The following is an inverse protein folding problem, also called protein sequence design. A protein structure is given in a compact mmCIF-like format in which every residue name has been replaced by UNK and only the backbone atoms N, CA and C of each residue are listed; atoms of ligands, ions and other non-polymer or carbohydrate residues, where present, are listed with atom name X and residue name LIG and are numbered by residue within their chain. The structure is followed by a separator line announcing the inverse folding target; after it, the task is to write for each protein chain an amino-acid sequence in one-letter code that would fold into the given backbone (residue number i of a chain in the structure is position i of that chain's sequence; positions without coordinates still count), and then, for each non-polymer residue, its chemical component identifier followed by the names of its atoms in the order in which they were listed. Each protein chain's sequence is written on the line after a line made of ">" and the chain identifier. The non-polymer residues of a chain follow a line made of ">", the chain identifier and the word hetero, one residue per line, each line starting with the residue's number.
data_IF_835042017828
#
_entry.id   IF_835042017828
#
_cell.length_a   1.000
_cell.length_b   1.000
_cell.length_c   1.000
_cell.angle_alpha   90.00
_cell.angle_beta   90.00
_cell.angle_gamma   90.00
#
_symmetry.space_group_name_H-M   'P 1'
#
loop_
_entity.id
_entity.type
_entity.pdbx_description
1 polymer ?
#
# COMPACT_ATOMS: atom_id res chain seq x y z
N UNK A 1 19.61 39.44 -22.93
CA UNK A 1 19.72 37.74 -22.67
C UNK A 1 18.27 36.92 -22.83
N UNK A 2 17.45 36.53 -23.56
CA UNK A 2 16.09 35.96 -23.63
C UNK A 2 16.60 33.96 -24.03
N UNK A 3 16.47 33.10 -22.93
CA UNK A 3 16.66 31.80 -23.14
C UNK A 3 14.92 31.45 -23.09
N UNK A 4 14.59 31.59 -24.28
CA UNK A 4 13.36 31.00 -24.68
C UNK A 4 13.72 30.59 -26.38
N UNK A 5 14.18 28.76 -26.10
CA UNK A 5 14.30 27.72 -27.06
C UNK A 5 14.75 26.81 -26.83
N UNK A 6 14.57 25.52 -26.01
CA UNK A 6 14.45 24.52 -26.00
C UNK A 6 13.75 23.30 -25.10
N UNK A 7 13.28 22.63 -26.35
CA UNK A 7 11.85 21.31 -26.18
C UNK A 7 10.98 21.93 -27.22
N UNK A 8 11.08 21.40 -28.18
CA UNK A 8 9.90 21.37 -29.02
C UNK A 8 10.05 19.50 -29.37
N UNK A 9 8.82 18.15 -28.78
CA UNK A 9 9.11 17.38 -29.08
C UNK A 9 8.68 16.66 -30.73
N UNK A 10 10.17 16.31 -31.36
CA UNK A 10 9.85 15.68 -33.19
C UNK A 10 8.80 14.45 -33.16
N UNK A 11 7.56 15.05 -34.14
CA UNK A 11 6.95 14.42 -34.21
C UNK A 11 7.69 12.45 -34.91
N UNK A 12 7.56 11.85 -34.61
CA UNK A 12 8.16 10.56 -34.29
C UNK A 12 6.83 9.79 -35.66
N UNK A 13 7.26 9.46 -36.87
CA UNK A 13 5.60 8.46 -37.31
C UNK A 13 6.74 7.28 -37.85
N UNK A 14 5.89 6.49 -37.41
CA UNK A 14 5.68 4.64 -38.79
C UNK A 14 6.94 3.76 -37.36
N UNK A 15 6.71 3.58 -36.62
CA UNK A 15 6.89 1.63 -36.11
C UNK A 15 5.35 1.24 -36.10
N UNK A 16 5.45 -0.10 -36.42
CA UNK A 16 4.27 -0.79 -36.20
C UNK A 16 4.14 -0.84 -34.85
N UNK A 17 2.80 -0.27 -34.42
CA UNK A 17 2.59 0.15 -33.28
C UNK A 17 2.37 -1.45 -32.21
N UNK A 18 3.54 -2.04 -31.93
CA UNK A 18 3.23 -2.78 -30.67
C UNK A 18 2.42 -2.45 -29.67
N UNK A 19 1.16 -3.62 -29.60
CA UNK A 19 0.39 -2.94 -28.41
C UNK A 19 1.28 -1.96 -27.01
N UNK A 20 0.83 -1.03 -26.66
CA UNK A 20 1.83 -0.67 -25.82
C UNK A 20 1.24 -1.08 -24.56
N UNK A 21 2.20 -2.21 -23.91
CA UNK A 21 2.15 -2.69 -22.37
C UNK A 21 1.43 -1.92 -21.41
N UNK A 22 0.35 -1.55 -21.36
CA UNK A 22 -0.38 -0.64 -20.23
C UNK A 22 1.29 -0.57 -18.50
N UNK A 23 1.31 0.73 -18.46
CA UNK A 23 2.42 0.97 -17.75
C UNK A 23 1.47 0.47 -16.22
N UNK A 24 1.97 0.43 -15.31
CA UNK A 24 1.23 -0.37 -13.83
C UNK A 24 1.57 0.31 -12.57
N UNK A 25 0.54 0.76 -12.37
CA UNK A 25 0.98 1.29 -10.47
C UNK A 25 0.49 0.51 -9.37
N UNK A 26 0.73 -0.53 -8.77
CA UNK A 26 0.08 -1.04 -7.98
C UNK A 26 0.48 -0.87 -6.77
N UNK A 27 -0.62 0.48 -6.11
CA UNK A 27 -0.46 0.79 -4.57
C UNK A 27 -0.52 -0.53 -3.73
N UNK A 28 0.08 -0.89 -2.82
CA UNK A 28 0.39 -2.07 -2.09
C UNK A 28 -0.25 -1.50 -0.59
N UNK A 29 -1.27 -1.97 -0.44
CA UNK A 29 -1.84 -1.49 1.15
C UNK A 29 -1.33 -2.93 1.97
N UNK A 30 -0.82 -2.83 3.49
CA UNK A 30 -0.16 -4.04 3.77
C UNK A 30 -1.64 -5.03 4.07
N UNK A 31 -1.47 -5.88 4.45
CA UNK A 31 -2.15 -7.44 4.66
C UNK A 31 -3.48 -7.16 3.66
N UNK A 32 -3.00 -6.50 2.69
CA UNK A 32 -4.56 -7.11 1.61
C UNK A 32 -4.16 -8.04 0.25
N UNK A 33 -3.16 -8.82 0.33
CA UNK A 33 -2.76 -9.87 -0.43
C UNK A 33 -2.00 -9.35 -1.36
N UNK A 34 -1.28 -8.21 -1.22
CA UNK A 34 -0.18 -7.53 -2.21
C UNK A 34 0.89 -8.45 -2.66
N UNK A 35 1.27 -9.23 -1.46
CA UNK A 35 2.22 -9.94 -1.98
C UNK A 35 2.43 -11.09 -3.27
N UNK A 36 0.49 -11.80 -3.12
CA UNK A 36 0.46 -12.57 -4.17
C UNK A 36 0.16 -11.70 -5.36
N UNK A 37 0.00 -11.07 -5.73
CA UNK A 37 -0.19 -10.04 -7.00
C UNK A 37 1.11 -9.64 -7.42
N UNK A 38 1.73 -8.81 -6.35
CA UNK A 38 2.86 -8.29 -6.75
C UNK A 38 3.86 -9.22 -7.70
N UNK A 39 3.97 -10.69 -6.91
CA UNK A 39 4.67 -11.82 -7.62
C UNK A 39 4.29 -12.26 -9.08
N UNK A 40 2.86 -11.84 -9.43
CA UNK A 40 1.66 -11.96 -10.74
C UNK A 40 2.68 -10.93 -11.81
N UNK A 41 2.15 -10.05 -11.21
CA UNK A 41 2.68 -8.76 -11.92
C UNK A 41 4.15 -8.53 -12.40
N UNK A 42 4.62 -9.41 -11.47
CA UNK A 42 6.91 -9.29 -11.95
C UNK A 42 6.67 -10.06 -12.26
N UNK A 43 6.16 -11.88 -12.62
CA UNK A 43 6.13 -12.66 -13.71
C UNK A 43 5.78 -12.11 -14.99
N UNK A 44 4.79 -11.36 -15.26
CA UNK A 44 4.32 -10.69 -16.43
C UNK A 44 5.17 -9.83 -17.22
N UNK A 45 5.20 -9.01 -16.02
CA UNK A 45 6.26 -7.77 -16.75
C UNK A 45 7.96 -8.03 -16.75
N UNK A 46 8.59 -9.16 -16.01
CA UNK A 46 10.11 -9.32 -16.39
C UNK A 46 9.73 -10.07 -17.75
N UNK A 47 9.46 -10.63 -18.23
CA UNK A 47 9.19 -11.37 -19.82
C UNK A 47 9.54 -10.51 -20.85
N UNK A 48 9.17 -9.14 -20.82
CA UNK A 48 8.24 -7.94 -21.80
C UNK A 48 9.61 -7.15 -21.81
N UNK A 49 10.17 -6.73 -21.00
CA UNK A 49 11.39 -5.94 -21.28
C UNK A 49 11.56 -5.72 -19.67
N UNK A 50 12.76 -5.73 -19.10
CA UNK A 50 13.00 -5.73 -17.72
C UNK A 50 12.65 -4.86 -17.19
N UNK A 51 11.57 -5.05 -16.18
CA UNK A 51 10.94 -3.91 -15.15
C UNK A 51 11.87 -3.48 -14.31
N UNK A 52 11.93 -2.17 -14.35
CA UNK A 52 12.82 -1.49 -13.41
C UNK A 52 12.09 -1.53 -11.81
N UNK A 53 12.59 -2.83 -11.35
CA UNK A 53 12.01 -3.47 -10.09
C UNK A 53 12.45 -2.81 -9.05
N UNK A 54 11.04 -1.75 -8.79
CA UNK A 54 11.21 -1.11 -7.32
C UNK A 54 10.20 -1.32 -6.11
N UNK A 55 10.12 -2.00 -5.20
CA UNK A 55 9.79 -2.16 -4.45
C UNK A 55 10.54 -1.04 -4.16
N UNK A 56 10.01 0.14 -3.39
CA UNK A 56 10.24 1.53 -2.85
C UNK A 56 11.74 1.31 -1.79
N UNK A 57 11.15 0.12 -0.87
CA UNK A 57 11.44 -0.19 0.56
C UNK A 57 12.37 -1.41 0.54
N UNK A 58 12.50 -1.82 -1.23
CA UNK A 58 14.15 -2.77 -1.33
C UNK A 58 14.54 -3.41 -2.73
N UNK A 59 14.78 -1.76 -2.88
CA UNK A 59 15.84 -1.37 -4.47
C UNK A 59 17.33 -1.00 -3.31
N UNK A 60 17.91 -2.04 -4.17
CA UNK A 60 19.41 -2.30 -3.33
C UNK A 60 19.98 -1.11 -3.14
N UNK A 61 19.45 0.25 -3.90
CA UNK A 61 19.90 1.60 -3.77
C UNK A 61 19.19 2.40 -3.10
N UNK A 62 17.74 2.03 -2.55
CA UNK A 62 16.68 2.35 -1.45
C UNK A 62 16.75 1.76 -0.59
N UNK A 63 17.51 1.14 -0.08
CA UNK A 63 16.83 0.03 1.36
C UNK A 63 15.86 1.01 2.31
N UNK A 64 15.05 0.62 2.92
CA UNK A 64 13.95 1.24 3.74
C UNK A 64 15.14 1.97 4.79
N UNK A 65 16.35 1.33 5.40
CA UNK A 65 17.01 2.22 6.13
C UNK A 65 17.55 3.33 5.43
N UNK A 66 17.87 3.45 4.35
CA UNK A 66 18.78 4.61 3.44
C UNK A 66 17.77 5.63 3.57
N UNK A 67 16.66 5.15 3.16
CA UNK A 67 15.26 5.80 2.72
C UNK A 67 14.63 6.61 4.26
N UNK A 68 15.22 5.64 5.21
CA UNK A 68 14.96 6.92 6.85
C UNK A 68 15.85 7.37 6.99
N UNK A 69 17.57 6.84 6.81
CA UNK A 69 18.87 7.86 7.03
C UNK A 69 18.36 9.25 6.32
N UNK A 70 17.62 9.12 5.23
CA UNK A 70 17.90 10.23 4.00
C UNK A 70 16.64 11.33 4.75
N UNK A 71 15.52 10.70 4.97
CA UNK A 71 14.57 11.55 5.80
C UNK A 71 14.69 11.93 7.19
N UNK A 72 15.56 11.32 7.45
CA UNK A 72 16.76 12.29 9.11
C UNK A 72 17.49 13.31 8.81
N UNK A 73 18.02 13.05 7.92
CA UNK A 73 19.13 14.18 7.63
C UNK A 73 18.22 15.06 6.89
N UNK A 74 17.66 14.75 6.19
CA UNK A 74 16.28 15.88 5.62
C UNK A 74 15.68 16.80 7.16
N UNK A 75 15.46 15.94 7.60
CA UNK A 75 14.38 16.79 9.36
C UNK A 75 15.48 17.38 9.83
N UNK A 76 16.65 17.27 10.18
CA UNK A 76 18.03 17.58 10.81
C UNK A 76 17.50 19.31 10.73
N UNK A 77 17.88 19.23 9.44
CA UNK A 77 18.59 20.85 8.78
C UNK A 77 17.41 21.84 8.56
N UNK A 78 16.34 21.03 9.09
CA UNK A 78 15.00 22.08 8.99
C UNK A 78 14.39 22.84 9.92
N UNK A 79 15.17 22.51 11.11
CA UNK A 79 14.84 23.33 12.33
C UNK A 79 13.04 23.48 12.74
N UNK A 80 12.48 22.51 11.84
CA UNK A 80 10.99 22.45 12.01
C UNK A 80 10.82 21.37 13.10
N UNK A 81 10.14 21.27 13.90
CA UNK A 81 9.64 20.60 15.27
C UNK A 81 8.76 19.53 14.73
N UNK A 82 8.58 19.22 12.98
CA UNK A 82 7.76 18.52 12.38
C UNK A 82 8.56 17.33 11.53
N UNK A 83 9.11 16.75 12.57
CA UNK A 83 9.67 15.25 12.12
C UNK A 83 8.81 14.40 11.05
N UNK A 84 9.30 13.64 10.77
CA UNK A 84 8.82 12.70 9.36
C UNK A 84 7.72 12.84 8.15
N UNK A 85 8.52 13.87 7.62
CA UNK A 85 7.66 13.88 5.47
C UNK A 85 7.79 12.93 4.91
N UNK A 86 7.42 11.58 5.62
CA UNK A 86 7.64 9.95 5.08
C UNK A 86 6.97 9.94 3.56
N UNK A 87 5.43 10.39 4.21
CA UNK A 87 4.52 10.97 2.52
C UNK A 87 5.16 11.29 1.33
N UNK A 88 5.54 13.27 2.05
CA UNK A 88 6.60 13.76 0.60
C UNK A 88 7.39 13.17 0.03
N UNK A 89 8.54 12.70 0.54
CA UNK A 89 9.66 11.89 -0.16
C UNK A 89 9.23 10.30 -0.69
N UNK A 90 8.26 9.88 -0.61
CA UNK A 90 7.31 8.66 -0.61
C UNK A 90 7.08 9.09 -1.98
N UNK A 91 5.74 10.03 -2.22
CA UNK A 91 5.68 10.66 -3.08
C UNK A 91 6.87 11.58 -4.09
N UNK A 92 7.45 11.72 -3.88
CA UNK A 92 8.88 12.49 -4.94
C UNK A 92 9.43 11.06 -5.41
N UNK A 93 9.96 10.08 -4.77
CA UNK A 93 10.59 9.58 -5.40
C UNK A 93 9.04 8.21 -6.53
N UNK A 94 8.77 8.27 -6.06
CA UNK A 94 6.78 8.03 -6.93
C UNK A 94 7.18 8.55 -8.23
N UNK A 95 6.73 9.56 -8.37
CA UNK A 95 6.83 10.70 -9.27
C UNK A 95 7.94 10.84 -10.16
N UNK A 96 9.45 10.87 -9.61
CA UNK A 96 10.38 9.99 -9.94
C UNK A 96 10.82 9.23 -11.17
N UNK A 97 10.56 8.24 -10.31
CA UNK A 97 10.02 6.86 -11.21
C UNK A 97 9.19 6.50 -12.00
N UNK A 98 8.24 7.46 -12.23
CA UNK A 98 7.10 7.48 -13.08
C UNK A 98 7.32 8.69 -14.27
N UNK A 99 8.05 9.31 -13.93
CA UNK A 99 9.16 10.03 -15.22
C UNK A 99 10.09 9.32 -15.75
N UNK A 100 11.01 8.42 -15.22
CA UNK A 100 11.55 7.73 -15.86
C UNK A 100 10.82 6.39 -16.59
N UNK A 101 9.44 6.38 -16.94
CA UNK A 101 8.44 5.87 -17.56
C UNK A 101 8.60 3.74 -17.32
N UNK A 102 8.91 4.54 -15.75
CA UNK A 102 9.04 2.63 -15.70
C UNK A 102 7.32 1.80 -15.64
N UNK A 103 7.74 0.43 -16.55
CA UNK A 103 6.79 -0.35 -16.78
C UNK A 103 5.85 -0.84 -15.42
N UNK A 104 6.33 -0.90 -14.71
CA UNK A 104 5.46 -1.71 -13.11
C UNK A 104 6.47 -0.68 -12.55
N UNK A 105 5.69 0.06 -11.81
CA UNK A 105 5.74 0.04 -10.09
C UNK A 105 4.66 -0.55 -8.81
N UNK A 106 5.49 -0.94 -7.92
CA UNK A 106 4.59 -1.60 -7.08
C UNK A 106 5.33 -1.25 -5.68
N UNK A 107 4.35 -1.26 -4.59
CA UNK A 107 4.80 -0.78 -3.24
C UNK A 107 4.08 -0.08 -2.55
N UNK A 108 4.69 0.23 -1.21
CA UNK A 108 4.17 1.07 -0.11
C UNK A 108 4.03 2.28 0.04
N UNK A 109 3.57 2.80 -1.36
CA UNK A 109 3.23 4.26 -1.19
C UNK A 109 2.13 5.12 -1.17
N UNK A 110 2.12 6.20 -0.66
CA UNK A 110 1.05 7.05 -0.50
C UNK A 110 0.39 7.83 -1.38
N UNK A 111 -0.97 7.92 -2.03
CA UNK A 111 -0.56 8.78 -3.19
C UNK A 111 -1.44 9.89 -2.50
N UNK A 112 -1.12 10.95 -4.31
CA UNK A 112 -2.12 12.27 -3.98
C UNK A 112 -2.61 12.88 -5.44
N UNK A 113 -3.64 13.51 -4.98
CA UNK A 113 -4.28 13.84 -6.42
C UNK A 113 -3.14 14.52 -7.61
N UNK A 114 -2.41 15.20 -7.09
CA UNK A 114 -1.39 15.90 -7.81
C UNK A 114 -0.45 14.41 -8.81
N UNK A 115 -0.41 13.02 -8.28
CA UNK A 115 0.29 12.10 -9.06
C UNK A 115 -0.80 11.79 -9.87
N UNK A 116 -1.66 11.58 -9.42
CA UNK A 116 -2.86 10.94 -10.43
C UNK A 116 -3.64 11.75 -11.33
N UNK A 117 -3.14 13.50 -11.39
CA UNK A 117 -3.61 14.13 -12.04
C UNK A 117 -2.49 14.11 -13.68
N UNK A 118 -0.99 14.31 -12.99
CA UNK A 118 0.11 14.13 -13.43
C UNK A 118 0.70 12.41 -14.49
N UNK A 119 -0.21 11.57 -13.74
CA UNK A 119 0.09 10.11 -14.21
C UNK A 119 -0.67 9.36 -15.05
N UNK A 120 -1.97 9.70 -14.21
CA UNK A 120 -3.25 8.79 -14.82
C UNK A 120 -3.80 8.35 -16.16
N UNK A 121 -2.98 9.36 -17.33
CA UNK A 121 -2.95 8.82 -18.37
C UNK A 121 -2.18 8.10 -18.91
N UNK A 122 -0.78 8.05 -18.58
CA UNK A 122 0.30 7.22 -18.86
C UNK A 122 0.13 5.85 -18.23
N UNK A 123 -0.54 6.07 -17.15
CA UNK A 123 -0.24 4.47 -16.19
C UNK A 123 -1.58 4.39 -15.66
N UNK A 124 -1.83 3.06 -15.74
CA UNK A 124 -2.86 2.15 -14.85
C UNK A 124 -2.69 2.29 -13.85
N UNK A 125 -3.37 2.88 -12.91
CA UNK A 125 -3.55 2.86 -10.89
C UNK A 125 -4.45 1.62 -10.97
N UNK A 126 -3.77 0.58 -9.84
CA UNK A 126 -4.58 -0.19 -9.39
C UNK A 126 -4.37 -0.66 -7.99
N UNK A 127 -4.86 -1.03 -6.83
CA UNK A 127 -5.42 -1.23 -5.80
C UNK A 127 -6.16 -3.01 -5.28
N UNK A 128 -5.87 -3.23 -4.44
CA UNK A 128 -7.17 -4.36 -3.96
C UNK A 128 -6.98 -3.74 -2.11
N UNK A 129 -8.39 -3.67 -2.25
CA UNK A 129 -8.58 -3.60 -0.68
C UNK A 129 -9.16 -4.58 0.02
N UNK A 130 -9.22 -5.01 1.37
CA UNK A 130 -9.84 -6.18 2.39
C UNK A 130 -10.71 -5.60 3.33
N UNK A 131 -11.65 -6.69 3.49
CA UNK A 131 -12.49 -5.83 5.01
C UNK A 131 -11.39 -5.25 6.13
N UNK A 132 -11.76 -3.84 6.35
CA UNK A 132 -10.67 -3.17 7.25
C UNK A 132 -10.48 -3.66 8.42
N UNK A 133 -11.33 -4.05 9.33
CA UNK A 133 -11.41 -5.33 10.42
C UNK A 133 -10.51 -6.40 10.80
N UNK A 134 -10.90 -7.44 9.28
CA UNK A 134 -9.74 -8.64 8.95
C UNK A 134 -8.38 -7.87 8.35
N UNK A 135 -8.62 -7.00 8.06
CA UNK A 135 -6.99 -6.20 7.61
C UNK A 135 -5.70 -5.70 9.22
N UNK A 136 -6.93 -5.09 9.62
CA UNK A 136 -6.38 -5.02 11.08
C UNK A 136 -6.06 -5.97 12.40
N UNK A 137 -6.94 -6.80 11.78
CA UNK A 137 -6.28 -8.39 12.51
C UNK A 137 -5.13 -8.96 12.00
N UNK A 138 -5.72 -9.10 11.07
CA UNK A 138 -3.92 -9.67 9.86
C UNK A 138 -2.46 -8.69 9.94
N UNK A 139 -2.53 -7.78 10.15
CA UNK A 139 -1.66 -7.21 10.38
C UNK A 139 -1.31 -7.07 12.14
N UNK A 140 -1.89 -7.13 13.11
CA UNK A 140 -1.42 -6.91 14.42
C UNK A 140 -0.51 -8.54 14.93
N UNK A 141 -1.35 -9.63 14.18
CA UNK A 141 -0.79 -11.24 14.23
C UNK A 141 0.27 -11.37 13.41
N UNK A 142 0.68 -10.63 12.35
CA UNK A 142 1.50 -10.40 11.69
C UNK A 142 2.99 -9.57 12.56
N UNK A 143 2.20 -8.49 12.54
CA UNK A 143 3.15 -7.74 13.29
C UNK A 143 4.11 -8.29 14.76
N UNK A 144 3.26 -9.16 15.59
CA UNK A 144 3.22 -9.74 17.34
C UNK A 144 4.27 -10.69 16.28
N UNK A 145 4.38 -11.94 15.69
CA UNK A 145 4.85 -12.63 15.51
C UNK A 145 6.65 -11.86 14.78
N UNK A 146 6.22 -10.99 14.27
CA UNK A 146 7.62 -10.41 13.65
C UNK A 146 8.37 -10.13 14.65
N UNK A 147 7.33 -9.04 15.27
CA UNK A 147 8.53 -8.54 16.69
C UNK A 147 9.29 -9.38 17.55
N UNK A 148 8.36 -10.55 17.61
CA UNK A 148 8.91 -11.84 18.45
C UNK A 148 10.01 -12.76 18.00
N UNK A 149 9.82 -12.57 16.68
CA UNK A 149 11.04 -13.53 15.58
C UNK A 149 12.33 -12.54 15.86
N UNK A 150 11.99 -10.86 15.65
CA UNK A 150 13.60 -10.52 15.71
C UNK A 150 13.97 -10.04 17.36
N UNK A 151 13.42 -11.04 18.23
CA UNK A 151 13.60 -10.18 19.84
C UNK A 151 13.30 -8.88 20.75
N UNK A 152 12.44 -8.31 19.44
CA UNK A 152 11.98 -6.85 19.60
C UNK A 152 10.63 -6.77 20.64
N UNK A 153 10.01 -8.54 20.90
CA UNK A 153 8.46 -7.99 21.61
C UNK A 153 8.86 -8.44 23.49
N UNK A 154 8.27 -7.55 23.82
CA UNK A 154 8.58 -7.80 25.04
C UNK A 154 7.83 -8.74 25.82
N UNK A 155 8.20 -9.56 27.20
CA UNK A 155 7.37 -10.58 27.55
C UNK A 155 6.40 -9.94 27.97
N UNK A 156 5.29 -10.79 27.70
CA UNK A 156 3.76 -10.61 27.80
C UNK A 156 3.25 -11.10 28.86
N UNK A 157 2.16 -11.09 29.91
CA UNK A 157 1.40 -12.30 30.96
C UNK A 157 0.66 -13.02 29.99
N UNK A 158 0.19 -12.73 28.88
CA UNK A 158 -0.88 -12.93 28.56
C UNK A 158 -1.19 -12.44 26.96
N UNK A 159 -1.49 -12.84 25.88
CA UNK A 159 -1.69 -12.83 24.21
C UNK A 159 -3.15 -11.76 24.68
N UNK A 160 -3.74 -12.21 25.65
CA UNK A 160 -5.38 -10.63 25.90
C UNK A 160 -4.92 -9.96 26.33
N UNK A 161 -3.99 -9.90 27.57
CA UNK A 161 -3.24 -8.36 27.92
C UNK A 161 -2.76 -7.91 26.62
N UNK A 162 -1.54 -8.25 26.23
CA UNK A 162 -1.17 -7.83 25.18
C UNK A 162 -2.07 -6.98 24.26
N UNK A 163 -2.71 -7.73 23.94
CA UNK A 163 -4.09 -7.46 22.84
C UNK A 163 -4.75 -5.68 23.41
N UNK A 164 -5.29 -6.17 24.89
CA UNK A 164 -5.94 -4.70 25.01
C UNK A 164 -5.15 -3.60 25.44
N UNK A 165 -3.88 -3.86 25.81
CA UNK A 165 -3.15 -2.85 25.89
C UNK A 165 -2.80 -2.53 24.35
N UNK A 166 -2.44 -2.80 23.60
CA UNK A 166 -2.60 -2.95 22.49
C UNK A 166 -3.27 -1.77 21.40
N UNK A 167 -4.62 -2.09 21.74
CA UNK A 167 -5.86 -1.59 21.65
C UNK A 167 -6.19 0.22 21.63
N UNK A 168 -5.57 -0.04 22.76
CA UNK A 168 -5.35 1.58 23.38
C UNK A 168 -4.47 2.63 22.92
N UNK A 169 -3.76 1.63 22.44
CA UNK A 169 -2.10 2.78 21.99
C UNK A 169 -2.46 3.71 20.68
N UNK A 170 -1.65 4.51 19.84
CA UNK A 170 -1.88 5.49 19.31
C UNK A 170 -1.78 4.27 17.90
N UNK A 171 -0.95 3.85 17.85
CA UNK A 171 -0.49 2.49 16.90
C UNK A 171 -1.43 1.93 16.31
N UNK A 172 -2.54 1.41 17.17
CA UNK A 172 -4.14 0.88 16.97
C UNK A 172 -5.11 1.56 16.07
N UNK A 173 -5.03 2.97 16.69
CA UNK A 173 -5.33 3.52 15.75
C UNK A 173 -5.19 3.92 14.41
N UNK A 174 -3.91 4.51 14.40
CA UNK A 174 -3.16 4.34 12.70
C UNK A 174 -3.34 3.34 12.02
N UNK A 175 -3.58 1.62 12.56
CA UNK A 175 -3.91 0.81 11.83
C UNK A 175 -5.69 1.06 11.63
N UNK A 176 -6.37 1.51 12.42
CA UNK A 176 -7.99 1.42 12.16
C UNK A 176 -8.26 2.35 10.60
N UNK A 177 -6.93 3.02 10.20
CA UNK A 177 -7.03 4.18 9.52
C UNK A 177 -6.11 4.26 8.34
N UNK A 178 -6.05 2.91 7.64
CA UNK A 178 -4.40 2.83 6.72
C UNK A 178 -5.33 3.20 5.44
N UNK A 179 -6.41 3.10 4.94
CA UNK A 179 -6.92 3.69 4.23
C UNK A 179 -6.75 4.38 3.67
N UNK A 180 -7.29 5.53 4.84
CA UNK A 180 -6.94 6.95 5.00
C UNK A 180 -5.59 8.24 4.41
N UNK A 181 -4.53 6.68 5.13
CA UNK A 181 -2.84 6.94 5.00
C UNK A 181 -2.40 6.77 3.68
N UNK A 182 -2.79 5.84 3.29
CA UNK A 182 -2.72 5.68 1.58
C UNK A 182 -3.03 6.24 0.58
N UNK A 183 -4.51 6.84 0.97
CA UNK A 183 -5.21 7.86 -0.38
C UNK A 183 -5.93 8.62 -0.19
N UNK A 184 -5.68 9.35 1.08
CA UNK A 184 -6.20 10.70 1.50
C UNK A 184 -5.01 11.55 1.75
N UNK A 185 -4.05 11.85 1.58
CA UNK A 185 -2.91 12.63 1.40
C UNK A 185 -2.67 13.30 2.83
N UNK A 186 -2.73 12.25 3.82
CA UNK A 186 -2.77 12.54 5.26
C UNK A 186 -1.85 11.96 5.81
N UNK A 187 -1.09 12.75 6.43
CA UNK A 187 -0.02 12.34 7.56
C UNK A 187 -0.31 11.26 8.69
N UNK A 188 0.03 10.25 8.86
CA UNK A 188 -0.36 9.02 9.98
C UNK A 188 -0.23 9.26 11.52
N UNK A 189 -0.54 10.76 11.62
CA UNK A 189 -0.99 10.91 12.93
C UNK A 189 -1.93 11.41 13.52
N UNK A 190 -2.62 11.65 12.97
CA UNK A 190 -4.11 12.19 12.30
C UNK A 190 -5.30 11.18 12.66
N UNK A 191 -5.72 10.98 13.63
CA UNK A 191 -6.47 10.05 13.68
C UNK A 191 -7.44 10.70 15.19
N UNK A 192 -8.81 10.54 14.56
CA UNK A 192 -9.22 9.86 13.57
C UNK A 192 -9.26 11.04 12.19
N UNK A 193 -9.42 9.86 11.14
CA UNK A 193 -9.50 10.88 9.89
C UNK A 193 -10.51 11.48 9.83
N UNK A 194 -10.05 12.84 9.33
CA UNK A 194 -11.34 14.05 9.26
C UNK A 194 -12.40 13.62 7.97
N UNK A 195 -13.41 14.20 7.91
CA UNK A 195 -14.64 13.61 6.64
C UNK A 195 -13.95 14.58 5.47
N UNK A 196 -12.91 15.53 5.33
CA UNK A 196 -12.20 16.03 3.96
C UNK A 196 -11.00 15.08 4.16
N UNK A 197 -10.19 13.68 4.43
CA UNK A 197 -9.53 13.34 4.53
C UNK A 197 -10.23 12.01 3.93
N UNK A 198 -11.20 11.83 4.41
CA UNK A 198 -12.06 10.62 3.67
C UNK A 198 -12.37 10.97 2.61
N UNK A 199 -13.03 11.74 1.85
CA UNK A 199 -13.60 12.88 1.15
C UNK A 199 -12.48 12.46 -0.14
N UNK A 200 -11.11 13.27 0.27
CA UNK A 200 -9.97 12.90 -0.44
C UNK A 200 -9.85 11.63 -0.92
N UNK A 201 -9.46 10.49 0.02
CA UNK A 201 -9.49 9.05 -0.46
C UNK A 201 -10.25 8.21 -1.46
N UNK A 202 -11.18 8.49 -1.13
CA UNK A 202 -12.61 8.45 -1.94
C UNK A 202 -12.67 8.92 -3.32
N UNK A 203 -12.20 10.48 -3.50
CA UNK A 203 -12.05 11.27 -4.90
C UNK A 203 -10.70 10.88 -5.65
N UNK A 204 -9.26 9.95 -4.38
CA UNK A 204 -8.42 9.42 -5.68
C UNK A 204 -8.69 8.00 -5.52
N UNK A 205 -9.33 7.44 -4.83
CA UNK A 205 -9.74 5.70 -5.47
C UNK A 205 -10.57 6.24 -7.07
N UNK A 206 -11.36 7.34 -6.57
CA UNK A 206 -12.18 7.01 -8.66
C UNK A 206 -11.47 7.46 -9.37
N UNK A 207 -10.62 8.15 -9.56
CA UNK A 207 -9.23 7.80 -10.59
C UNK A 207 -8.54 5.93 -11.12
N UNK A 208 -8.68 5.36 -9.87
CA UNK A 208 -7.99 4.24 -10.08
C UNK A 208 -8.38 3.68 -11.30
N UNK A 209 -7.93 2.61 -12.21
CA UNK A 209 -8.74 2.22 -13.54
C UNK A 209 -8.94 0.44 -12.35
N UNK A 210 -8.91 0.52 -11.45
CA UNK A 210 -8.93 -0.90 -11.06
C UNK A 210 -8.75 -1.35 -9.36
N UNK A 211 -9.92 -1.05 -8.99
CA UNK A 211 -9.69 -1.45 -7.35
C UNK A 211 -10.78 -3.21 -7.21
N UNK A 212 -9.68 -3.41 -6.72
CA UNK A 212 -10.31 -5.17 -6.14
C UNK A 212 -10.47 -5.15 -4.92
N UNK A 213 -10.88 -6.26 -4.43
CA UNK A 213 -11.72 -7.15 -2.77
C UNK A 213 -11.07 -8.25 -2.92
N UNK A 214 -10.27 -8.46 -1.47
CA UNK A 214 -9.53 -9.84 -1.40
C UNK A 214 -10.22 -10.92 -1.48
N UNK A 215 -12.12 -10.47 -0.77
CA UNK A 215 -12.63 -11.00 -0.84
C UNK A 215 -13.47 -11.70 -2.09
N UNK A 216 -12.82 -11.27 -2.81
CA UNK A 216 -13.46 -11.09 -4.57
C UNK A 216 -12.54 -11.10 -5.45
N UNK A 217 -11.23 -12.18 -5.18
CA UNK A 217 -10.14 -11.86 -5.72
C UNK A 217 -10.04 -12.57 -7.72
N UNK A 218 -10.88 -13.41 -7.40
CA UNK A 218 -11.21 -13.99 -8.90
C UNK A 218 -11.61 -12.30 -9.48
N UNK A 219 -12.19 -11.67 -9.24
CA UNK A 219 -13.10 -10.85 -9.92
C UNK A 219 -12.04 -9.94 -10.34
N UNK A 220 -11.29 -9.14 -9.33
CA UNK A 220 -10.01 -8.69 -9.50
C UNK A 220 -9.30 -9.17 -10.77
N UNK A 221 -8.75 -10.60 -10.62
CA UNK A 221 -8.34 -10.91 -11.20
C UNK A 221 -8.29 -10.83 -12.95
N UNK A 222 -9.68 -11.31 -13.22
CA UNK A 222 -10.46 -10.88 -14.52
C UNK A 222 -10.34 -9.38 -15.36
N UNK A 223 -10.45 -8.40 -13.90
CA UNK A 223 -10.15 -7.27 -14.54
C UNK A 223 -9.14 -6.49 -14.87
N UNK A 224 -8.21 -7.47 -13.89
CA UNK A 224 -6.41 -7.17 -14.50
C UNK A 224 -6.51 -7.87 -15.60
N UNK A 225 -6.98 -9.03 -15.98
CA UNK A 225 -6.46 -9.61 -17.00
C UNK A 225 -6.73 -9.09 -18.48
N UNK A 226 -8.19 -9.02 -18.34
CA UNK A 226 -8.63 -8.18 -19.73
C UNK A 226 -7.99 -6.62 -19.30
N UNK A 227 -7.60 -6.29 -18.30
CA UNK A 227 -6.36 -4.82 -18.62
C UNK A 227 -5.44 -4.93 -19.29
N UNK A 228 -4.80 -5.98 -18.84
CA UNK A 228 -3.19 -6.43 -19.50
C UNK A 228 -3.47 -7.15 -20.37
N UNK A 229 -4.55 -7.45 -21.10
CA UNK A 229 -4.26 -8.74 -22.22
C UNK A 229 -3.46 -9.83 -21.96
N UNK A 230 -3.82 -10.69 -20.83
CA UNK A 230 -2.75 -11.69 -20.68
C UNK A 230 -3.18 -12.21 -19.18
N UNK A 231 -3.97 -13.96 -19.51
CA UNK A 231 -3.48 -14.49 -18.06
C UNK A 231 -2.71 -14.67 -17.19
N UNK A 232 -3.27 -14.50 -16.01
CA UNK A 232 -2.01 -13.77 -14.77
C UNK A 232 -2.73 -15.70 -13.75
N UNK A 233 -1.61 -15.87 -13.01
CA UNK A 233 -1.29 -17.02 -11.93
C UNK A 233 -1.51 -16.27 -10.65
N UNK A 234 -2.21 -16.65 -10.13
CA UNK A 234 -2.17 -16.04 -8.72
C UNK A 234 -1.93 -16.99 -7.75
N UNK A 235 -0.48 -17.34 -7.36
CA UNK A 235 0.05 -18.37 -6.33
C UNK A 235 -0.70 -18.20 -4.52
N UNK A 236 -1.75 -18.89 -4.71
CA UNK A 236 -2.05 -18.48 -2.86
C UNK A 236 -0.77 -18.87 -2.23
N UNK A 237 0.10 -17.82 -1.67
CA UNK A 237 0.67 -18.02 -0.55
C UNK A 237 0.47 -18.15 1.24
N UNK A 238 -0.40 -18.83 2.27
CA UNK A 238 -0.97 -18.24 2.90
C UNK A 238 0.42 -17.94 4.54
N UNK A 239 1.78 -17.97 4.12
CA UNK A 239 2.80 -17.45 4.93
C UNK A 239 2.83 -17.48 6.46
N UNK A 240 1.92 -16.11 6.55
CA UNK A 240 1.48 -16.08 8.00
C UNK A 240 0.52 -16.93 8.95
N UNK A 241 -0.26 -18.05 8.01
CA UNK A 241 -0.77 -19.31 8.66
C UNK A 241 0.16 -20.37 9.25
N UNK A 242 1.32 -19.99 8.87
CA UNK A 242 2.58 -21.38 9.03
C UNK A 242 3.40 -20.40 9.61
N UNK A 243 3.81 -19.35 10.06
CA UNK A 243 4.44 -19.01 10.46
C UNK A 243 4.71 -19.07 12.32
N UNK A 244 5.19 -19.72 13.32
CA UNK A 244 5.21 -19.77 14.40
C UNK A 244 5.94 -18.67 15.31
N UNK A 245 5.39 -18.38 16.49
CA UNK A 245 5.77 -17.15 17.68
C UNK A 245 6.88 -17.90 18.35
N UNK A 246 8.25 -17.10 18.32
CA UNK A 246 9.32 -17.90 18.97
C UNK A 246 8.89 -18.38 20.87
N UNK A 247 7.69 -17.50 21.15
CA UNK A 247 6.90 -18.06 22.03
C UNK A 247 5.82 -19.11 22.68
N UNK A 248 6.12 -19.65 21.17
CA UNK A 248 5.41 -21.15 21.47
C UNK A 248 3.70 -20.84 20.58
N UNK A 249 3.25 -19.36 20.29
CA UNK A 249 2.15 -19.11 19.67
C UNK A 249 1.71 -18.92 18.60
N UNK A 250 0.77 -19.85 17.84
CA UNK A 250 0.53 -20.40 16.47
C UNK A 250 -0.72 -19.33 16.31
N UNK A 251 -0.82 -18.97 15.18
CA UNK A 251 -1.70 -17.98 14.12
C UNK A 251 -2.93 -18.11 14.86
N UNK A 252 -3.57 -19.20 14.83
CA UNK A 252 -5.26 -19.77 15.61
C UNK A 252 -4.98 -19.29 17.08
N UNK A 253 -4.06 -19.37 17.61
CA UNK A 253 -4.02 -18.45 19.02
C UNK A 253 -4.36 -17.18 19.63
N UNK A 254 -3.95 -16.49 18.62
CA UNK A 254 -3.90 -15.18 18.27
C UNK A 254 -4.69 -14.89 17.35
N UNK A 255 -5.78 -15.88 16.52
CA UNK A 255 -7.49 -15.83 16.07
C UNK A 255 -8.36 -16.12 17.31
N UNK A 256 -8.32 -16.33 17.77
CA UNK A 256 -8.94 -16.81 18.86
C UNK A 256 -9.06 -15.72 19.89
N UNK A 257 -8.13 -14.71 20.00
CA UNK A 257 -8.79 -13.51 20.91
C UNK A 257 -9.56 -12.79 20.36
N UNK A 258 -10.30 -12.69 18.97
CA UNK A 258 -10.88 -11.87 18.65
C UNK A 258 -12.49 -12.70 18.40
N UNK A 259 -12.90 -12.51 19.52
CA UNK A 259 -14.48 -12.82 19.57
C UNK A 259 -15.46 -11.78 18.97
N UNK A 260 -16.94 -12.22 18.96
CA UNK A 260 -17.56 -11.18 18.67
C UNK A 260 -17.32 -9.86 19.22
N UNK A 261 -17.51 -9.53 20.67
CA UNK A 261 -17.19 -8.81 21.29
C UNK A 261 -15.73 -8.03 21.20
N UNK A 262 -14.49 -8.47 20.47
CA UNK A 262 -13.53 -8.09 19.93
C UNK A 262 -13.81 -7.31 18.87
N UNK A 263 -14.11 -8.34 18.05
CA UNK A 263 -14.24 -7.90 16.17
C UNK A 263 -15.20 -6.47 16.58
N UNK A 264 -16.36 -6.54 17.22
CA UNK A 264 -16.96 -5.21 17.03
C UNK A 264 -16.11 -3.66 18.18
N UNK A 265 -15.26 -4.06 19.21
CA UNK A 265 -14.19 -2.96 18.87
C UNK A 265 -13.11 -2.96 17.95
N UNK A 266 -12.70 -3.74 16.99
CA UNK A 266 -11.88 -3.18 16.29
C UNK A 266 -12.88 -2.42 15.14
N UNK A 267 -13.83 -3.42 14.55
CA UNK A 267 -14.89 -2.27 13.68
C UNK A 267 -14.97 -1.05 14.05
N UNK A 268 -15.26 -0.08 15.35
CA UNK A 268 -15.04 0.93 15.65
C UNK A 268 -13.80 1.35 15.59
N UNK A 269 -12.84 1.58 15.87
CA UNK A 269 -11.53 1.25 15.45
C UNK A 269 -11.31 1.64 14.17
N UNK A 270 -12.06 0.87 13.20
CA UNK A 270 -11.93 0.43 11.57
C UNK A 270 -13.19 1.46 10.90
N UNK A 271 -13.65 2.19 11.65
CA UNK A 271 -14.80 3.09 10.80
C UNK A 271 -14.89 3.93 9.81
N UNK A 272 -13.04 4.36 10.06
CA UNK A 272 -12.99 5.59 8.98
C UNK A 272 -12.76 4.92 7.47
N UNK A 273 -11.90 3.51 7.88
CA UNK A 273 -11.37 2.96 6.78
C UNK A 273 -12.69 1.85 5.53
N UNK A 274 -13.51 1.63 7.07
CA UNK A 274 -15.07 1.04 6.55
C UNK A 274 -16.01 2.41 5.76
N UNK A 275 -15.82 3.59 6.00
CA UNK A 275 -16.57 4.97 4.61
C UNK A 275 -16.06 4.32 3.49
N UNK A 276 -14.19 4.56 3.62
CA UNK A 276 -13.75 3.96 2.44
C UNK A 276 -14.38 2.71 1.58
N UNK A 277 -13.92 1.99 2.34
CA UNK A 277 -14.55 0.51 1.92
C UNK A 277 -15.51 -0.16 1.25
N UNK A 278 -16.68 0.59 2.13
CA UNK A 278 -17.78 0.58 1.72
C UNK A 278 -18.60 1.64 0.52
N UNK A 279 -17.82 2.58 0.34
CA UNK A 279 -17.67 3.41 -0.89
C UNK A 279 -17.52 2.81 -2.31
N UNK A 280 -16.28 2.13 -1.93
CA UNK A 280 -15.58 1.32 -3.10
C UNK A 280 -16.43 0.44 -3.45
N UNK A 281 -17.07 -0.20 -2.65
CA UNK A 281 -17.86 -1.63 -2.95
C UNK A 281 -19.32 -1.27 -3.59
N UNK A 282 -19.24 -0.05 -3.32
CA UNK A 282 -21.07 0.19 -3.83
C UNK A 282 -20.88 0.96 -5.37
N UNK A 283 -19.84 2.01 -5.50
CA UNK A 283 -19.86 2.81 -6.30
C UNK A 283 -19.31 2.26 -7.35
N UNK A 284 -17.78 1.71 -7.43
CA UNK A 284 -16.82 1.43 -8.35
C UNK A 284 -16.78 -0.18 -8.46
#
# INVERSE_FOLDING_TARGET
>A
MKLTKMFEPKLWLGRKQKKDISKTIFVHVPKCGGTTIEKALNKFYYGKNRPLFSRLETEPNINFRSFMETLRIYSDNQNTQNNNDYQGLSQALLAYKMSRSSTLLSGHFTISEILLANFSHDYSFITILRDPSDRWISNYIYSRIRLSQKGLRNEVKSLKDELLFFIESDSAKEEGSIYSFYFGEKKRMDFPASDNTLNQAINNLSMFNIIGFLDSIDDFKKKLENNLGVKLNFEHARKTIEEVDPLGYRYQEYRNLFDSNMTEIIKELCQADYKIYNYCQKEL
#
